data_IF_636275763546
#
_entry.id   IF_636275763546
#
_cell.length_a   1.000
_cell.length_b   1.000
_cell.length_c   1.000
_cell.angle_alpha   90.00
_cell.angle_beta   90.00
_cell.angle_gamma   90.00
#
_symmetry.space_group_name_H-M   'P 1'
#
loop_
_entity.id
_entity.type
_entity.pdbx_description
1 polymer ?
#
# COMPACT_ATOMS: atom_id res chain seq x y z
N UNK A 1 7.84 19.91 -90.00
CA UNK A 1 8.61 20.73 -88.83
C UNK A 1 8.02 21.95 -88.26
N UNK A 2 8.01 22.06 -87.04
CA UNK A 2 7.29 22.97 -86.43
C UNK A 2 6.87 22.31 -84.75
N UNK A 3 7.73 22.73 -84.13
CA UNK A 3 8.05 22.37 -82.56
C UNK A 3 7.24 23.28 -81.65
N UNK A 4 6.18 22.96 -81.24
CA UNK A 4 5.22 23.07 -80.42
C UNK A 4 6.92 23.79 -78.77
N UNK A 5 7.10 24.64 -78.54
CA UNK A 5 7.75 24.79 -77.81
C UNK A 5 7.28 24.59 -76.35
N UNK A 6 7.34 23.94 -75.41
CA UNK A 6 6.90 23.84 -74.22
C UNK A 6 7.41 24.27 -73.58
N UNK A 7 7.14 25.32 -72.84
CA UNK A 7 7.49 26.21 -71.98
C UNK A 7 8.04 25.69 -70.53
N UNK A 8 9.57 25.87 -70.29
CA UNK A 8 9.50 24.77 -68.96
C UNK A 8 8.88 25.86 -67.72
N UNK A 9 8.34 25.04 -67.13
CA UNK A 9 7.72 25.54 -66.08
C UNK A 9 8.67 25.61 -64.42
N UNK A 10 8.95 26.77 -63.77
CA UNK A 10 9.87 26.90 -63.00
C UNK A 10 9.50 25.72 -61.53
N UNK A 11 9.50 24.74 -61.33
CA UNK A 11 9.39 24.40 -59.71
C UNK A 11 10.07 24.79 -58.99
N UNK A 12 9.91 26.19 -58.14
CA UNK A 12 10.36 26.61 -56.84
C UNK A 12 10.17 25.79 -55.59
N UNK A 13 11.23 25.10 -55.27
CA UNK A 13 11.53 24.52 -54.29
C UNK A 13 11.93 25.48 -52.96
N UNK A 14 10.77 24.93 -51.90
CA UNK A 14 10.86 26.31 -51.06
C UNK A 14 11.83 25.39 -49.83
N UNK A 15 12.39 25.84 -48.75
CA UNK A 15 13.15 25.01 -48.05
C UNK A 15 12.23 24.82 -46.70
N UNK A 16 12.05 23.71 -46.51
CA UNK A 16 10.95 23.00 -45.32
C UNK A 16 11.41 23.77 -44.25
N UNK A 17 11.28 25.17 -43.80
CA UNK A 17 11.82 25.87 -42.32
C UNK A 17 10.74 25.33 -41.16
N UNK A 18 9.89 24.37 -41.53
CA UNK A 18 8.87 24.14 -40.10
C UNK A 18 9.48 22.32 -39.88
N UNK A 19 10.68 22.37 -39.99
CA UNK A 19 10.88 20.69 -39.16
C UNK A 19 10.99 20.72 -37.70
N UNK A 20 11.89 21.80 -37.32
CA UNK A 20 11.95 21.97 -35.84
C UNK A 20 10.56 22.24 -35.31
N UNK A 21 9.69 23.33 -36.14
CA UNK A 21 8.78 23.40 -35.23
C UNK A 21 7.74 22.27 -34.84
N UNK A 22 7.85 21.05 -35.79
CA UNK A 22 7.09 19.86 -35.82
C UNK A 22 7.66 18.85 -35.02
N UNK A 23 9.12 18.95 -34.67
CA UNK A 23 9.78 18.51 -33.82
C UNK A 23 9.82 18.77 -32.00
N UNK A 24 9.62 20.46 -32.04
CA UNK A 24 9.54 20.81 -30.57
C UNK A 24 7.92 20.05 -30.34
N UNK A 25 6.71 20.72 -31.09
CA UNK A 25 5.17 19.86 -31.07
C UNK A 25 5.89 18.68 -30.68
N UNK A 26 6.38 17.66 -31.29
CA UNK A 26 6.32 16.03 -30.78
C UNK A 26 6.81 15.76 -29.61
N UNK A 27 8.50 16.83 -28.98
CA UNK A 27 8.97 16.97 -28.16
C UNK A 27 8.10 16.92 -26.72
N UNK A 28 7.22 18.10 -26.92
CA UNK A 28 6.52 18.60 -25.94
C UNK A 28 5.20 17.71 -25.61
N UNK A 29 4.69 17.18 -26.78
CA UNK A 29 3.67 16.06 -26.29
C UNK A 29 4.23 14.80 -25.70
N UNK A 30 5.51 14.05 -25.85
CA UNK A 30 6.34 13.36 -25.37
C UNK A 30 6.51 13.51 -23.79
N UNK A 31 6.88 15.45 -23.49
CA UNK A 31 7.29 14.95 -22.12
C UNK A 31 5.83 15.08 -21.50
N UNK A 32 4.46 15.71 -22.22
CA UNK A 32 3.46 15.88 -21.74
C UNK A 32 2.76 14.39 -20.95
N UNK A 33 2.98 13.42 -22.04
CA UNK A 33 3.32 11.94 -21.73
C UNK A 33 3.67 11.55 -20.67
N UNK A 34 4.80 11.77 -20.61
CA UNK A 34 5.72 11.16 -19.83
C UNK A 34 5.04 12.24 -18.27
N UNK A 35 4.86 13.07 -17.84
CA UNK A 35 4.45 13.69 -17.07
C UNK A 35 3.20 12.98 -16.67
N UNK A 36 2.20 12.85 -17.44
CA UNK A 36 0.72 12.00 -17.13
C UNK A 36 1.64 10.60 -16.49
N UNK A 37 1.65 9.97 -17.42
CA UNK A 37 2.16 8.09 -16.77
C UNK A 37 3.00 8.41 -15.36
N UNK A 38 3.96 9.36 -15.07
CA UNK A 38 4.55 9.44 -13.89
C UNK A 38 3.53 9.92 -12.80
N UNK A 39 2.40 10.62 -13.17
CA UNK A 39 0.98 11.25 -12.29
C UNK A 39 -0.03 9.94 -12.11
N UNK A 40 0.22 9.38 -13.40
CA UNK A 40 -1.18 8.12 -12.93
C UNK A 40 -0.57 6.97 -12.05
N UNK A 41 0.85 6.70 -12.39
CA UNK A 41 1.86 5.64 -11.65
C UNK A 41 1.66 6.37 -10.12
N UNK A 42 2.27 7.56 -9.89
CA UNK A 42 2.12 7.68 -8.30
C UNK A 42 0.59 7.75 -7.69
N UNK A 43 -0.77 7.94 -8.31
CA UNK A 43 -2.16 7.79 -8.15
C UNK A 43 -2.27 6.15 -7.91
N UNK A 44 -2.08 5.21 -8.72
CA UNK A 44 -2.20 3.97 -8.90
C UNK A 44 -1.30 3.73 -7.59
N UNK A 45 -0.06 3.91 -6.76
CA UNK A 45 0.80 3.44 -6.13
C UNK A 45 -0.27 4.06 -4.56
N UNK A 46 -0.42 5.24 -4.65
CA UNK A 46 -0.82 5.70 -3.84
C UNK A 46 -3.18 4.32 -3.52
N UNK A 47 -3.28 4.18 -3.98
CA UNK A 47 -4.40 3.12 -3.82
C UNK A 47 -4.28 2.40 -3.58
N UNK A 48 -2.83 1.69 -4.02
CA UNK A 48 -2.77 0.29 -3.65
C UNK A 48 -2.20 0.11 -1.99
N UNK A 49 -1.56 0.99 -1.98
CA UNK A 49 -0.68 1.19 -0.17
C UNK A 49 -2.14 1.69 0.45
N UNK A 50 -3.16 2.43 0.19
CA UNK A 50 -4.77 2.81 0.91
C UNK A 50 -5.34 1.26 1.43
N UNK A 51 -5.25 0.69 -0.07
CA UNK A 51 -6.17 -0.83 -0.01
C UNK A 51 -4.76 -1.77 1.07
N UNK A 52 -4.06 -2.20 0.86
CA UNK A 52 -3.06 -2.96 1.73
C UNK A 52 -3.25 -2.53 3.00
N UNK A 53 -3.50 -1.17 3.43
CA UNK A 53 -3.07 -0.72 4.86
C UNK A 53 -4.43 -0.81 5.33
N UNK A 54 -5.57 -0.80 4.27
CA UNK A 54 -6.95 -1.17 4.98
C UNK A 54 -7.09 -2.61 5.38
N UNK A 55 -6.51 -3.42 4.24
CA UNK A 55 -6.52 -5.09 4.83
C UNK A 55 -5.31 -5.21 6.45
N UNK A 56 -4.43 -4.55 6.38
CA UNK A 56 -3.84 -4.48 7.38
C UNK A 56 -4.95 -4.28 8.66
N UNK A 57 -5.60 -3.19 8.70
CA UNK A 57 -6.15 -2.64 9.56
C UNK A 57 -6.89 -3.32 10.45
N UNK A 58 -8.42 -3.89 9.03
CA UNK A 58 -9.20 -4.77 9.26
C UNK A 58 -9.05 -5.78 10.31
N UNK A 59 -7.56 -6.63 9.85
CA UNK A 59 -6.72 -8.04 10.01
C UNK A 59 -6.84 -7.43 11.54
N UNK A 60 -5.92 -6.45 11.86
CA UNK A 60 -5.10 -6.06 13.13
C UNK A 60 -6.63 -5.79 14.44
N UNK A 61 -7.60 -5.48 13.68
CA UNK A 61 -8.94 -5.41 14.71
C UNK A 61 -9.40 -6.76 15.03
N UNK A 62 -9.21 -7.28 14.31
CA UNK A 62 -9.67 -9.00 14.24
C UNK A 62 -9.00 -9.06 15.46
N UNK A 63 -7.36 -9.72 15.29
CA UNK A 63 -6.70 -9.88 16.32
C UNK A 63 -6.34 -9.47 17.43
N UNK A 64 -6.99 -7.65 17.72
CA UNK A 64 -7.24 -7.07 18.68
C UNK A 64 -8.63 -7.97 19.52
N UNK A 65 -9.31 -7.95 18.96
CA UNK A 65 -10.98 -8.56 19.45
C UNK A 65 -10.59 -10.21 20.25
N UNK A 66 -9.74 -10.70 18.78
CA UNK A 66 -9.18 -11.93 19.75
C UNK A 66 -8.29 -12.07 21.26
N UNK A 67 -7.45 -11.08 20.86
CA UNK A 67 -5.97 -10.95 22.71
C UNK A 67 -7.35 -10.48 23.40
N UNK A 68 -8.42 -9.84 23.34
CA UNK A 68 -9.16 -8.91 24.19
C UNK A 68 -9.85 -10.39 24.76
N UNK A 69 -10.30 -10.90 24.06
CA UNK A 69 -11.68 -12.44 24.39
C UNK A 69 -10.88 -13.46 25.16
N UNK A 70 -9.22 -13.52 24.96
CA UNK A 70 -8.27 -14.13 25.99
C UNK A 70 -8.11 -13.28 27.15
N UNK A 71 -8.36 -12.23 27.21
CA UNK A 71 -8.23 -11.09 28.27
C UNK A 71 -9.43 -11.26 29.51
N UNK A 72 -10.57 -11.72 28.81
CA UNK A 72 -11.54 -11.80 29.14
C UNK A 72 -12.27 -10.46 28.92
N UNK A 73 -11.74 -9.29 27.97
CA UNK A 73 -11.99 -8.10 28.13
C UNK A 73 -13.29 -7.73 27.15
N UNK A 74 -14.20 -7.26 27.37
CA UNK A 74 -15.28 -6.57 26.33
C UNK A 74 -14.16 -6.77 24.63
N UNK A 75 -14.49 -7.63 23.76
CA UNK A 75 -13.89 -7.00 22.31
C UNK A 75 -14.43 -6.12 21.94
N UNK A 76 -15.81 -5.40 21.83
CA UNK A 76 -16.36 -4.31 21.69
C UNK A 76 -15.75 -3.10 21.85
N UNK A 77 -15.53 -3.29 23.00
CA UNK A 77 -15.11 -1.91 23.58
C UNK A 77 -13.69 -1.23 23.12
N UNK A 78 -14.05 0.37 22.79
CA UNK A 78 -12.66 0.55 21.92
C UNK A 78 -12.66 0.67 20.61
N UNK A 79 -13.17 -0.10 20.13
CA UNK A 79 -13.52 -0.61 18.55
C UNK A 79 -13.26 0.93 17.63
N UNK A 80 -14.18 1.45 17.91
CA UNK A 80 -14.49 2.72 17.39
C UNK A 80 -12.98 4.23 17.47
N UNK A 81 -12.71 3.65 18.06
CA UNK A 81 -11.06 4.90 18.40
C UNK A 81 -10.00 4.57 17.35
N UNK A 82 -10.12 3.74 16.78
CA UNK A 82 -9.17 3.28 15.26
C UNK A 82 -9.89 4.05 14.28
N UNK A 83 -11.01 4.21 14.06
CA UNK A 83 -12.23 4.10 12.80
C UNK A 83 -11.38 5.54 12.29
N UNK A 84 -11.04 5.40 11.10
CA UNK A 84 -11.02 6.42 10.33
C UNK A 84 -12.01 7.21 9.55
N UNK A 85 -12.07 8.75 9.78
CA UNK A 85 -12.47 9.97 9.77
C UNK A 85 -13.62 9.50 8.53
N UNK A 86 -14.54 9.60 8.43
CA UNK A 86 -15.54 8.94 6.87
C UNK A 86 -16.02 10.28 5.64
N UNK A 87 -15.76 11.57 6.42
CA UNK A 87 -15.82 12.63 5.82
C UNK A 87 -14.54 12.85 5.06
N UNK A 88 -13.00 12.16 5.34
CA UNK A 88 -12.29 12.00 4.61
C UNK A 88 -12.38 11.69 3.17
N UNK A 89 -11.69 12.01 1.97
CA UNK A 89 -11.75 11.70 0.63
C UNK A 89 -10.62 10.24 0.64
N UNK A 90 -11.00 9.08 0.33
CA UNK A 90 -10.76 7.94 0.67
C UNK A 90 -9.36 7.68 -0.74
N UNK A 91 -9.23 8.47 -1.47
CA UNK A 91 -8.12 8.52 -2.47
C UNK A 91 -7.23 9.26 -1.93
N UNK A 92 -7.46 10.36 -1.27
CA UNK A 92 -6.80 11.63 -0.77
C UNK A 92 -5.50 11.40 0.06
N UNK A 93 -4.22 11.90 0.23
CA UNK A 93 -3.10 11.73 0.72
C UNK A 93 -3.18 11.92 2.08
N UNK A 94 -4.23 12.46 2.23
CA UNK A 94 -4.71 13.17 3.87
C UNK A 94 -5.59 11.41 4.71
N UNK A 95 -6.30 11.05 3.74
CA UNK A 95 -7.03 10.26 4.41
C UNK A 95 -5.62 8.36 4.17
N UNK A 96 -4.96 8.49 3.71
CA UNK A 96 -3.66 7.54 3.78
C UNK A 96 -2.58 7.58 4.49
N UNK A 97 -2.67 9.25 5.27
CA UNK A 97 -1.87 9.44 6.45
C UNK A 97 -2.68 8.69 7.81
N UNK A 98 -3.64 9.17 8.05
CA UNK A 98 -4.71 9.02 8.99
C UNK A 98 -5.21 7.58 9.09
N UNK A 99 -5.13 6.90 8.13
CA UNK A 99 -5.45 5.34 7.98
C UNK A 99 -3.94 4.50 8.67
N UNK A 100 -2.81 5.38 8.56
CA UNK A 100 -1.29 4.79 8.76
C UNK A 100 -0.87 5.19 10.56
N UNK A 101 -1.62 6.25 10.98
CA UNK A 101 -2.02 6.61 12.01
C UNK A 101 -2.57 5.98 12.82
N UNK A 102 -3.97 5.34 12.75
CA UNK A 102 -4.95 4.93 13.17
C UNK A 102 -4.30 3.26 13.33
N UNK A 103 -3.44 2.87 12.14
CA UNK A 103 -3.21 1.30 11.82
C UNK A 103 -1.95 1.07 12.96
N UNK A 104 -1.02 2.08 13.17
CA UNK A 104 -0.19 2.25 13.64
C UNK A 104 -0.61 1.98 15.48
N UNK A 105 -1.20 2.97 15.66
CA UNK A 105 -1.88 2.96 17.45
C UNK A 105 -2.69 1.21 17.45
N UNK A 106 -3.38 0.94 16.59
CA UNK A 106 -4.48 -0.20 16.77
C UNK A 106 -2.60 -1.47 16.75
N UNK A 107 -1.66 -1.59 15.50
CA UNK A 107 -0.77 -2.76 15.84
C UNK A 107 -0.43 -2.43 17.56
N UNK A 108 0.06 -1.09 18.25
CA UNK A 108 0.05 -0.76 19.55
C UNK A 108 -0.33 -1.75 20.64
N UNK A 109 -2.06 -1.47 20.65
CA UNK A 109 -2.83 -1.76 21.53
C UNK A 109 -2.63 -3.56 20.84
N UNK A 110 -2.93 -3.93 19.96
CA UNK A 110 -2.69 -4.93 19.67
C UNK A 110 -1.53 -6.07 19.83
N UNK A 111 -0.50 -5.48 20.45
CA UNK A 111 0.84 -5.82 21.01
C UNK A 111 1.10 -6.00 21.91
N UNK A 112 0.40 -4.61 22.65
CA UNK A 112 0.18 -4.96 24.02
C UNK A 112 -0.70 -6.22 24.89
N UNK A 113 -1.61 -6.08 24.10
CA UNK A 113 -2.75 -7.66 24.46
C UNK A 113 -2.19 -8.73 24.16
N UNK A 114 -1.35 -8.82 23.19
CA UNK A 114 -0.53 -10.17 23.14
C UNK A 114 0.58 -10.49 24.08
N UNK A 115 1.24 -9.28 24.47
CA UNK A 115 2.39 -9.49 25.53
C UNK A 115 1.59 -9.86 26.67
N UNK A 116 0.65 -9.33 27.10
CA UNK A 116 0.05 -9.54 28.32
C UNK A 116 -0.66 -10.96 28.37
N UNK A 117 -1.44 -11.13 27.36
CA UNK A 117 -2.10 -12.82 26.87
C UNK A 117 -0.60 -13.69 27.22
N UNK A 118 0.29 -13.56 26.57
CA UNK A 118 1.78 -14.14 26.86
C UNK A 118 2.53 -14.43 28.28
N UNK A 119 2.30 -13.42 29.14
CA UNK A 119 2.77 -13.20 30.39
C UNK A 119 1.29 -14.13 31.16
N UNK A 120 0.04 -13.96 31.09
CA UNK A 120 -0.80 -14.44 31.67
C UNK A 120 -0.77 -15.92 30.91
N UNK A 121 -0.52 -16.45 29.97
CA UNK A 121 -0.26 -17.87 29.55
C UNK A 121 1.38 -18.30 29.69
N UNK A 122 1.99 -17.86 30.41
CA UNK A 122 3.24 -18.95 29.97
C UNK A 122 3.57 -19.68 30.61
N UNK A 123 2.33 -20.01 31.63
CA UNK A 123 2.42 -20.93 32.86
C UNK A 123 1.80 -22.36 32.08
N UNK A 124 1.28 -22.13 30.55
CA UNK A 124 0.12 -23.20 30.35
C UNK A 124 1.36 -23.90 28.89
N UNK A 125 2.38 -23.34 28.84
CA UNK A 125 3.57 -23.78 27.69
C UNK A 125 3.73 -25.31 28.47
N UNK A 126 2.32 -26.21 27.84
CA UNK A 126 3.29 -27.74 28.18
C UNK A 126 5.18 -28.19 27.43
N UNK A 127 6.01 -28.15 28.22
CA UNK A 127 6.83 -28.73 27.88
C UNK A 127 6.57 -29.50 26.53
N UNK A 128 7.22 -29.60 25.93
CA UNK A 128 6.88 -31.11 24.96
C UNK A 128 7.83 -31.74 25.66
N UNK A 129 6.86 -33.01 26.51
CA UNK A 129 7.26 -33.97 27.01
C UNK A 129 8.51 -34.65 25.88
N UNK A 130 9.68 -34.66 26.15
CA UNK A 130 10.68 -35.50 25.20
C UNK A 130 10.36 -36.85 25.95
N UNK A 131 9.76 -37.69 24.83
CA UNK A 131 9.98 -38.61 24.74
C UNK A 131 11.48 -39.65 25.08
N UNK A 132 10.88 -39.73 26.40
CA UNK A 132 12.42 -40.87 26.73
C UNK A 132 12.95 -40.51 27.94
N UNK A 133 12.71 -39.42 29.47
CA UNK A 133 13.19 -39.63 30.44
C UNK A 133 12.28 -40.34 31.55
N UNK A 134 12.03 -41.38 31.36
CA UNK A 134 12.11 -42.10 32.63
C UNK A 134 13.15 -42.17 33.61
N UNK A 135 14.01 -41.74 34.06
CA UNK A 135 15.05 -41.59 34.94
C UNK A 135 14.62 -41.61 36.35
N UNK A 136 14.28 -42.30 36.95
CA UNK A 136 14.56 -42.92 38.50
C UNK A 136 15.23 -41.66 39.18
N UNK A 137 13.97 -41.73 40.58
CA UNK A 137 14.24 -41.40 41.68
C UNK A 137 13.80 -41.48 42.83
N UNK A 138 14.31 -42.91 42.73
CA UNK A 138 13.95 -43.24 44.30
C UNK A 138 13.97 -42.85 45.31
N UNK A 139 13.12 -42.58 46.92
CA UNK A 139 13.54 -42.26 47.69
C UNK A 139 12.39 -42.14 48.52
N UNK A 140 12.76 -43.65 49.25
CA UNK A 140 12.45 -43.97 50.56
C UNK A 140 11.81 -43.09 51.56
N UNK A 141 11.02 -42.79 52.09
CA UNK A 141 11.28 -43.04 53.77
C UNK A 141 9.66 -43.07 54.51
#
# INVERSE_FOLDING_TARGET
MGGAMKEPFEIKVYEIDDVERFQRRKEGLTEGLQYFNARLRMLEKRQQQIRELRAKHEKLKKELEDAKTHLMLDPSKWMGEFDVDPDLDQESQDYLEALAQATGDLEFCVNLCKSRVMMETCFDIAVPSIPGQSGQQEMEV
#
